data_IF_753873737190
#
_entry.id   IF_753873737190
#
_cell.length_a   1.000
_cell.length_b   1.000
_cell.length_c   1.000
_cell.angle_alpha   90.00
_cell.angle_beta   90.00
_cell.angle_gamma   90.00
#
_symmetry.space_group_name_H-M   'P 1'
#
loop_
_entity.id
_entity.type
_entity.pdbx_description
1 polymer ?
#
# COMPACT_ATOMS: atom_id res chain seq x y z
N UNK A 1 -36.89 4.56 -12.57
CA UNK A 1 -35.68 4.47 -11.37
C UNK A 1 -35.17 3.01 -10.85
N UNK A 2 -36.20 1.57 -10.87
CA UNK A 2 -35.80 0.16 -10.93
C UNK A 2 -35.05 -0.22 -12.29
N UNK A 3 -36.06 0.03 -13.07
CA UNK A 3 -35.52 -0.07 -14.48
C UNK A 3 -34.04 0.54 -14.94
N UNK A 4 -33.50 1.84 -14.35
CA UNK A 4 -32.39 2.47 -14.91
C UNK A 4 -31.37 1.65 -14.01
N UNK A 5 -31.60 0.64 -13.14
CA UNK A 5 -30.36 0.47 -12.55
C UNK A 5 -30.55 -0.88 -12.93
N UNK A 6 -31.22 -1.44 -13.23
CA UNK A 6 -30.96 -3.27 -13.79
C UNK A 6 -30.21 -2.78 -15.27
N UNK A 7 -30.82 -1.77 -16.22
CA UNK A 7 -30.13 -1.36 -17.48
C UNK A 7 -28.60 -1.15 -16.99
N UNK A 8 -28.53 -0.10 -16.03
CA UNK A 8 -26.53 0.10 -16.28
C UNK A 8 -26.31 -1.15 -15.47
N UNK A 9 -26.39 -1.81 -14.85
CA UNK A 9 -26.08 -3.21 -14.49
C UNK A 9 -25.49 -4.02 -15.89
N UNK A 10 -26.55 -3.94 -16.43
CA UNK A 10 -26.26 -4.83 -17.92
C UNK A 10 -25.32 -4.16 -18.83
N UNK A 11 -25.32 -2.57 -18.62
CA UNK A 11 -24.44 -2.20 -19.67
C UNK A 11 -22.79 -2.59 -18.63
N UNK A 12 -23.15 -2.37 -17.77
CA UNK A 12 -21.11 -2.26 -16.73
C UNK A 12 -20.87 -3.50 -17.09
N UNK A 13 -21.96 -4.84 -16.83
CA UNK A 13 -21.40 -6.45 -17.43
C UNK A 13 -21.39 -6.31 -18.61
N UNK A 14 -21.70 -5.87 -19.90
CA UNK A 14 -21.25 -5.99 -20.94
C UNK A 14 -19.82 -5.69 -21.28
N UNK A 15 -19.84 -4.21 -20.65
CA UNK A 15 -18.27 -3.60 -20.32
C UNK A 15 -17.24 -4.04 -20.51
N UNK A 16 -17.92 -5.16 -18.79
CA UNK A 16 -16.49 -6.02 -18.22
C UNK A 16 -16.30 -7.11 -19.35
N UNK A 17 -17.03 -7.87 -19.60
CA UNK A 17 -16.73 -8.86 -20.89
C UNK A 17 -15.96 -8.25 -22.07
N UNK A 18 -16.48 -7.25 -22.49
CA UNK A 18 -15.17 -6.38 -24.03
C UNK A 18 -14.21 -5.78 -23.08
N UNK A 19 -14.08 -5.48 -22.08
CA UNK A 19 -12.28 -5.12 -21.52
C UNK A 19 -11.80 -6.66 -21.63
N UNK A 20 -11.95 -7.38 -20.45
CA UNK A 20 -11.53 -8.68 -20.95
C UNK A 20 -11.11 -9.22 -22.33
N UNK A 21 -12.29 -9.41 -23.34
CA UNK A 21 -11.90 -9.82 -24.47
C UNK A 21 -10.92 -8.79 -25.12
N UNK A 22 -10.82 -7.81 -25.00
CA UNK A 22 -9.54 -7.45 -25.31
C UNK A 22 -8.24 -7.37 -24.93
N UNK A 23 -8.22 -7.49 -23.86
CA UNK A 23 -7.04 -7.83 -22.92
C UNK A 23 -6.59 -9.20 -23.31
N UNK A 24 -7.29 -10.10 -23.64
CA UNK A 24 -7.27 -11.47 -24.11
C UNK A 24 -6.44 -11.63 -25.26
N UNK A 25 -6.86 -10.31 -26.36
CA UNK A 25 -6.21 -10.40 -27.65
C UNK A 25 -5.03 -10.54 -27.56
N UNK A 26 -4.41 -9.58 -26.50
CA UNK A 26 -2.86 -8.91 -26.00
C UNK A 26 -1.80 -9.68 -25.11
N UNK A 27 -2.63 -9.88 -24.04
CA UNK A 27 -2.00 -10.31 -22.67
C UNK A 27 -2.28 -11.49 -22.33
N UNK A 28 -1.77 -12.40 -21.45
CA UNK A 28 -2.07 -13.96 -20.82
C UNK A 28 -2.85 -13.10 -19.08
N UNK A 29 -3.43 -13.93 -19.33
CA UNK A 29 -4.43 -13.76 -17.94
C UNK A 29 -3.86 -14.82 -16.92
N UNK A 30 -3.45 -14.45 -15.75
CA UNK A 30 -2.89 -14.99 -14.59
C UNK A 30 -3.74 -15.40 -13.68
N UNK A 31 -3.00 -17.14 -13.27
CA UNK A 31 -3.91 -17.17 -12.07
C UNK A 31 -3.76 -16.37 -10.54
N UNK A 32 -4.26 -16.77 -10.02
CA UNK A 32 -4.28 -15.95 -8.47
C UNK A 32 -3.43 -16.16 -7.55
N UNK A 33 -2.93 -17.38 -7.37
CA UNK A 33 -1.67 -17.68 -6.83
C UNK A 33 -0.43 -17.12 -7.67
N UNK A 34 -0.11 -17.05 -9.24
CA UNK A 34 1.07 -16.90 -9.45
C UNK A 34 1.10 -15.22 -9.64
N UNK A 35 -0.36 -14.79 -9.70
CA UNK A 35 -0.19 -13.62 -9.52
C UNK A 35 0.30 -12.85 -8.26
N UNK A 36 0.13 -13.60 -6.83
CA UNK A 36 0.37 -13.44 -5.93
C UNK A 36 1.98 -13.45 -5.30
N UNK A 37 2.22 -15.03 -6.25
CA UNK A 37 3.75 -15.39 -6.13
C UNK A 37 4.69 -14.19 -6.64
N UNK A 38 4.10 -14.07 -7.84
CA UNK A 38 4.97 -12.43 -8.10
C UNK A 38 4.94 -11.46 -7.80
N UNK A 39 4.08 -11.13 -6.83
CA UNK A 39 4.65 -9.53 -5.74
C UNK A 39 4.61 -10.32 -5.12
N UNK A 40 4.83 -11.17 -4.28
CA UNK A 40 5.60 -12.24 -3.10
C UNK A 40 6.27 -13.13 -2.98
N UNK A 41 7.64 -13.00 -3.57
CA UNK A 41 8.61 -14.13 -3.94
C UNK A 41 8.80 -15.15 -2.73
N UNK A 42 9.28 -16.11 -3.13
CA UNK A 42 9.28 -17.19 -1.82
C UNK A 42 10.51 -16.30 -0.91
N UNK A 43 10.17 -16.56 0.04
CA UNK A 43 10.71 -16.15 1.28
C UNK A 43 10.41 -14.60 1.91
N UNK A 44 9.39 -13.73 1.01
CA UNK A 44 8.65 -12.58 1.35
C UNK A 44 8.47 -12.62 2.72
N UNK A 45 7.97 -13.89 3.16
CA UNK A 45 7.28 -13.75 4.68
C UNK A 45 8.05 -14.56 5.54
N UNK A 46 9.29 -15.01 5.03
CA UNK A 46 10.06 -16.00 5.94
C UNK A 46 10.56 -14.97 6.97
N UNK A 47 11.09 -15.64 8.12
CA UNK A 47 11.59 -14.88 9.28
C UNK A 47 13.51 -14.75 8.93
N UNK A 48 13.93 -13.55 9.22
CA UNK A 48 15.28 -13.60 9.36
C UNK A 48 15.52 -13.73 10.72
N UNK A 49 15.47 -14.03 11.55
CA UNK A 49 16.38 -14.32 12.88
C UNK A 49 15.27 -15.43 14.12
N UNK A 50 15.92 -15.35 15.47
CA UNK A 50 15.06 -15.89 16.23
C UNK A 50 14.06 -15.58 17.15
N UNK A 51 13.79 -14.60 16.60
CA UNK A 51 12.12 -13.90 17.60
C UNK A 51 10.87 -14.70 16.46
N UNK A 52 10.37 -15.39 17.56
CA UNK A 52 9.06 -16.19 17.41
C UNK A 52 7.45 -15.50 16.83
N UNK A 53 7.68 -14.25 17.72
CA UNK A 53 6.43 -13.42 17.69
C UNK A 53 6.02 -12.43 16.87
N UNK A 54 6.60 -12.81 15.91
CA UNK A 54 6.00 -11.47 14.90
C UNK A 54 6.54 -12.27 13.13
N UNK A 55 6.04 -13.19 12.59
CA UNK A 55 6.40 -13.32 11.49
C UNK A 55 5.95 -12.45 10.29
N UNK A 56 6.60 -11.72 9.49
CA UNK A 56 6.20 -10.97 8.20
C UNK A 56 5.35 -11.77 7.48
N UNK A 57 3.76 -11.45 7.15
CA UNK A 57 2.82 -11.99 6.24
C UNK A 57 1.89 -10.87 5.53
N UNK A 58 1.24 -10.81 4.34
CA UNK A 58 0.32 -10.18 4.43
C UNK A 58 -1.13 -10.24 5.02
N UNK A 59 -2.11 -9.30 5.28
CA UNK A 59 -3.42 -9.46 5.53
C UNK A 59 -4.16 -8.92 4.27
N UNK A 60 -5.06 -10.03 4.32
CA UNK A 60 -6.45 -9.90 3.66
C UNK A 60 -7.56 -9.83 4.34
N UNK A 61 -8.28 -8.97 4.16
CA UNK A 61 -9.48 -8.89 4.51
C UNK A 61 -10.85 -9.06 3.91
N UNK A 62 -11.90 -10.08 4.23
CA UNK A 62 -12.54 -10.54 3.60
C UNK A 62 -14.11 -9.95 4.64
N UNK A 63 -14.89 -9.08 3.88
CA UNK A 63 -16.27 -8.72 4.31
C UNK A 63 -17.24 -9.23 3.91
N UNK A 64 -18.46 -10.16 4.70
CA UNK A 64 -19.21 -10.83 4.35
C UNK A 64 -20.34 -9.89 3.93
N UNK A 65 -21.31 -10.28 3.22
CA UNK A 65 -22.42 -8.86 2.18
C UNK A 65 -23.25 -10.16 2.53
N UNK A 66 -24.10 -9.39 3.68
CA UNK A 66 -25.51 -9.96 3.64
C UNK A 66 -26.36 -9.46 2.12
N UNK A 67 -27.22 -10.79 2.06
CA UNK A 67 -28.13 -10.39 1.15
C UNK A 67 -29.20 -10.37 1.49
N UNK A 68 -30.28 -9.75 1.22
CA UNK A 68 -31.68 -10.13 1.00
C UNK A 68 -32.35 -10.71 0.62
N UNK A 69 -33.41 -11.61 0.64
CA UNK A 69 -33.86 -12.69 0.17
C UNK A 69 -34.41 -12.74 -1.55
N UNK A 70 -34.30 -10.99 -1.93
CA UNK A 70 -34.28 -10.55 -3.15
C UNK A 70 -33.47 -10.72 -4.31
N UNK A 71 -31.87 -11.33 -3.60
CA UNK A 71 -30.93 -11.25 -4.10
C UNK A 71 -30.35 -9.54 -5.39
N UNK A 72 -31.15 -8.74 -4.43
CA UNK A 72 -30.64 -7.24 -4.37
C UNK A 72 -29.75 -7.09 -3.53
N UNK A 73 -27.62 -6.91 -3.50
CA UNK A 73 -27.01 -6.95 -2.42
C UNK A 73 -27.60 -5.30 -2.14
N UNK A 74 -27.74 -5.83 -0.61
CA UNK A 74 -27.54 -4.48 0.03
C UNK A 74 -27.05 -4.03 0.81
N UNK A 75 -26.55 -2.61 0.39
CA UNK A 75 -25.79 -1.76 1.20
C UNK A 75 -24.79 -2.00 2.25
N UNK A 76 -23.48 -2.24 2.37
CA UNK A 76 -22.86 -2.70 3.04
C UNK A 76 -23.15 -1.64 4.44
N UNK A 77 -23.74 -2.04 4.93
CA UNK A 77 -24.19 -1.48 6.06
C UNK A 77 -22.50 -1.20 7.19
N UNK A 78 -22.07 0.13 7.31
CA UNK A 78 -20.72 0.63 7.77
C UNK A 78 -20.42 -0.43 9.16
N UNK A 79 -21.38 -1.56 9.55
CA UNK A 79 -21.04 -2.15 10.65
C UNK A 79 -20.43 -3.55 10.61
N UNK A 80 -20.69 -3.93 9.08
CA UNK A 80 -20.04 -5.34 8.51
C UNK A 80 -18.97 -5.74 9.33
N UNK A 81 -18.44 -6.58 10.15
CA UNK A 81 -17.46 -6.93 10.76
C UNK A 81 -16.65 -7.72 9.57
N UNK A 82 -15.63 -7.05 9.25
CA UNK A 82 -14.40 -7.82 8.60
C UNK A 82 -13.64 -9.02 8.85
N UNK A 83 -13.52 -10.12 8.67
CA UNK A 83 -12.94 -11.24 8.99
C UNK A 83 -11.18 -10.93 8.55
N UNK A 84 -9.76 -11.10 9.48
CA UNK A 84 -8.96 -10.81 8.81
C UNK A 84 -7.92 -11.61 9.13
N UNK A 85 -7.52 -12.18 7.42
CA UNK A 85 -6.13 -13.58 7.43
C UNK A 85 -5.00 -12.94 7.47
N UNK A 86 -4.54 -14.05 8.05
CA UNK A 86 -2.87 -13.75 7.48
C UNK A 86 -2.24 -14.69 6.57
N UNK A 87 -1.57 -14.18 5.74
CA UNK A 87 -1.28 -15.02 4.58
C UNK A 87 -0.10 -15.13 4.90
N UNK A 88 0.63 -16.78 4.97
CA UNK A 88 1.40 -17.33 4.87
C UNK A 88 2.81 -17.59 3.29
N UNK A 89 4.03 -17.80 3.90
CA UNK A 89 4.67 -17.65 2.80
C UNK A 89 4.18 -18.83 1.17
N UNK A 90 3.77 -19.89 1.61
CA UNK A 90 3.06 -20.54 0.99
C UNK A 90 2.12 -20.21 0.31
N UNK A 91 1.24 -19.27 0.56
CA UNK A 91 0.08 -18.46 -0.03
C UNK A 91 -1.30 -19.63 -0.02
N UNK A 92 -1.44 -20.52 0.24
CA UNK A 92 -2.25 -21.27 0.63
C UNK A 92 -3.75 -20.70 0.85
N UNK A 93 -3.97 -19.82 1.89
CA UNK A 93 -4.96 -19.10 2.00
C UNK A 93 -5.47 -18.63 1.17
N UNK A 94 -5.36 -18.22 0.13
CA UNK A 94 -5.68 -17.51 -0.97
C UNK A 94 -6.44 -18.35 -1.61
N UNK A 95 -6.17 -19.62 -1.80
CA UNK A 95 -7.01 -20.41 -2.32
C UNK A 95 -8.10 -21.20 -2.28
N UNK A 96 -8.56 -19.73 -0.96
CA UNK A 96 -9.93 -20.25 -0.04
C UNK A 96 -10.07 -19.17 -0.74
N UNK A 97 -9.65 -17.86 -0.51
CA UNK A 97 -10.10 -16.39 0.00
C UNK A 97 -10.27 -15.70 -1.81
N UNK A 98 -9.38 -16.21 -2.92
CA UNK A 98 -9.90 -15.86 -4.46
C UNK A 98 -11.70 -15.90 -4.58
N UNK A 99 -11.98 -17.12 -3.84
CA UNK A 99 -13.36 -17.82 -3.95
C UNK A 99 -14.45 -17.07 -3.14
N UNK A 100 -14.29 -15.75 -2.62
CA UNK A 100 -14.81 -15.37 -1.59
C UNK A 100 -15.27 -13.92 -2.82
N UNK A 101 -16.99 -13.29 -2.07
CA UNK A 101 -17.30 -12.53 -2.66
C UNK A 101 -16.81 -11.47 -2.58
N UNK A 102 -15.93 -10.99 -1.47
CA UNK A 102 -15.15 -9.68 -1.21
C UNK A 102 -14.19 -9.67 -0.53
N UNK A 103 -13.20 -9.57 -0.78
CA UNK A 103 -11.46 -9.74 -0.24
C UNK A 103 -10.58 -8.68 -0.55
N UNK A 104 -10.07 -7.59 0.40
CA UNK A 104 -8.97 -7.26 -0.27
C UNK A 104 -8.08 -7.40 0.31
N UNK A 105 -6.64 -7.03 -0.30
CA UNK A 105 -5.23 -7.14 -0.04
C UNK A 105 -4.68 -5.80 -0.16
N UNK A 106 -3.26 -5.60 0.57
CA UNK A 106 -2.52 -4.72 -0.39
C UNK A 106 -0.93 -5.38 -0.35
N UNK A 107 -0.61 -4.78 -1.49
CA UNK A 107 0.76 -5.17 -1.75
C UNK A 107 1.59 -5.09 -0.99
N UNK A 108 1.83 -5.51 0.50
CA UNK A 108 2.33 -4.79 1.21
C UNK A 108 2.80 -6.23 2.67
N UNK A 109 4.07 -6.20 3.09
CA UNK A 109 4.05 -7.28 4.36
C UNK A 109 3.96 -6.59 5.74
N UNK A 110 3.58 -7.27 6.70
CA UNK A 110 3.05 -6.91 7.81
C UNK A 110 3.60 -7.92 8.72
N UNK A 111 4.00 -7.12 10.24
CA UNK A 111 4.21 -7.47 11.48
C UNK A 111 2.82 -8.04 11.75
N UNK A 112 2.61 -8.76 12.59
CA UNK A 112 1.69 -9.01 13.43
C UNK A 112 0.31 -8.93 12.27
N UNK A 113 -0.87 -9.07 13.06
CA UNK A 113 -2.56 -9.21 12.35
C UNK A 113 -3.12 -8.34 12.70
N UNK A 114 -2.44 -6.58 12.31
CA UNK A 114 -2.88 -5.24 11.86
C UNK A 114 -2.09 -5.28 10.91
N UNK A 115 -3.07 -4.26 9.83
CA UNK A 115 -3.11 -3.60 8.70
C UNK A 115 -3.06 -1.86 9.02
N UNK A 116 -1.96 -2.12 9.39
CA UNK A 116 -2.08 -0.39 9.89
C UNK A 116 -0.05 0.09 9.35
N UNK A 117 -0.30 1.30 9.31
CA UNK A 117 1.32 1.68 8.86
C UNK A 117 2.32 1.68 9.99
N UNK A 118 2.29 1.59 11.37
CA UNK A 118 3.10 1.40 12.14
C UNK A 118 3.59 -0.18 12.06
N UNK A 119 2.45 -1.36 11.27
CA UNK A 119 3.39 -2.41 11.38
C UNK A 119 3.56 -3.03 10.04
N UNK A 120 3.05 -2.12 8.57
CA UNK A 120 4.20 -2.60 7.51
C UNK A 120 5.53 -2.46 7.52
N UNK A 121 5.86 -3.74 6.63
CA UNK A 121 7.37 -3.67 6.58
C UNK A 121 7.76 -3.16 5.25
N UNK A 122 7.33 -4.15 4.44
CA UNK A 122 8.26 -3.92 2.73
C UNK A 122 6.52 -3.68 2.05
N UNK A 123 6.67 -2.81 0.93
CA UNK A 123 5.86 -2.29 -0.11
C UNK A 123 6.28 -2.85 -1.34
N UNK A 124 5.77 -4.02 -1.75
CA UNK A 124 6.22 -4.82 -3.13
C UNK A 124 5.67 -4.56 -4.26
N UNK A 125 4.54 -3.71 -4.70
CA UNK A 125 3.57 -2.94 -5.53
C UNK A 125 3.25 -1.33 -5.18
N UNK A 126 3.20 -0.71 -6.62
CA UNK A 126 2.55 0.22 -6.41
C UNK A 126 0.96 0.27 -7.52
N UNK A 127 0.24 0.34 -6.56
CA UNK A 127 -0.90 -0.06 -7.43
C UNK A 127 -2.00 1.26 -7.40
N UNK A 128 -2.64 1.29 -8.52
CA UNK A 128 -3.40 2.39 -9.30
C UNK A 128 -4.72 2.19 -9.38
N UNK A 129 -5.79 2.39 -8.52
CA UNK A 129 -7.21 1.70 -8.85
C UNK A 129 -7.80 3.27 -9.50
N UNK A 130 -8.09 3.09 -10.91
CA UNK A 130 -8.20 3.67 -12.01
C UNK A 130 -10.08 3.48 -12.49
N UNK A 131 -10.74 4.44 -11.89
CA UNK A 131 -12.59 4.29 -11.93
C UNK A 131 -12.60 4.68 -13.16
N UNK A 132 -13.81 4.84 -13.51
CA UNK A 132 -14.11 5.33 -14.95
C UNK A 132 -13.74 5.03 -16.59
N UNK A 133 -13.49 3.54 -15.98
CA UNK A 133 -12.89 3.05 -17.57
C UNK A 133 -13.59 2.41 -18.45
N UNK A 134 -14.24 3.00 -19.28
CA UNK A 134 -14.84 2.40 -20.31
C UNK A 134 -14.07 2.27 -22.13
N UNK A 135 -14.45 1.30 -23.12
CA UNK A 135 -13.39 1.03 -23.63
C UNK A 135 -12.75 1.97 -24.42
N UNK A 136 -13.38 3.20 -24.93
CA UNK A 136 -11.84 4.21 -25.28
C UNK A 136 -11.08 4.41 -24.60
N UNK A 137 -10.97 4.52 -22.83
CA UNK A 137 -10.20 4.68 -22.04
C UNK A 137 -9.29 3.20 -21.91
N UNK A 138 -9.43 1.93 -21.52
CA UNK A 138 -8.83 1.10 -21.85
C UNK A 138 -8.07 1.00 -22.73
N UNK A 139 -8.06 1.49 -24.04
CA UNK A 139 -7.64 1.78 -25.23
C UNK A 139 -6.34 2.47 -25.46
N UNK A 140 -6.94 3.77 -24.70
CA UNK A 140 -6.05 4.85 -24.71
C UNK A 140 -4.53 4.76 -23.39
N UNK A 141 -5.10 3.60 -22.16
CA UNK A 141 -4.68 3.60 -21.06
C UNK A 141 -3.21 2.41 -22.00
N UNK A 142 -3.93 1.53 -22.35
CA UNK A 142 -2.82 0.41 -23.49
C UNK A 142 -1.51 1.20 -24.07
N UNK A 143 -2.55 2.21 -25.07
CA UNK A 143 -1.42 3.24 -26.23
C UNK A 143 -0.97 3.56 -25.42
N UNK A 144 -0.93 4.52 -23.82
CA UNK A 144 -0.04 5.26 -23.64
C UNK A 144 1.07 4.77 -22.99
N UNK A 145 0.59 3.25 -22.20
CA UNK A 145 1.99 2.39 -22.04
C UNK A 145 3.05 1.86 -22.96
N UNK A 146 2.28 1.85 -24.07
CA UNK A 146 3.15 1.28 -25.29
C UNK A 146 3.63 2.30 -25.90
N UNK A 147 3.22 3.67 -25.72
CA UNK A 147 4.26 4.60 -26.18
C UNK A 147 5.22 5.23 -25.23
N UNK A 148 5.45 4.66 -24.15
CA UNK A 148 6.46 5.10 -22.92
C UNK A 148 5.49 6.87 -22.42
N UNK A 149 4.36 6.81 -22.85
CA UNK A 149 3.42 8.01 -21.77
C UNK A 149 3.18 8.07 -20.32
N UNK A 150 3.08 6.52 -20.06
CA UNK A 150 2.66 5.72 -19.08
C UNK A 150 3.67 4.96 -18.48
N UNK A 151 4.24 4.53 -17.86
CA UNK A 151 4.82 3.33 -17.04
C UNK A 151 4.18 2.16 -17.48
N UNK A 152 4.87 1.69 -18.04
CA UNK A 152 4.03 0.09 -18.60
C UNK A 152 3.80 -1.00 -17.17
N UNK A 153 2.38 -0.95 -16.97
CA UNK A 153 2.19 -2.18 -15.88
C UNK A 153 2.52 -3.40 -15.88
N UNK A 154 3.12 -4.06 -14.89
CA UNK A 154 3.46 -5.18 -14.66
C UNK A 154 2.47 -6.20 -15.11
N UNK A 155 0.89 -5.67 -14.07
CA UNK A 155 -0.43 -6.28 -14.15
C UNK A 155 -1.23 -5.27 -14.52
N UNK A 156 -2.59 -5.66 -15.50
CA UNK A 156 -3.82 -4.82 -15.48
C UNK A 156 -4.94 -5.94 -14.95
N UNK A 157 -5.63 -5.06 -14.38
CA UNK A 157 -6.37 -6.14 -13.28
C UNK A 157 -8.41 -5.68 -13.33
N UNK A 158 -8.85 -6.36 -14.28
CA UNK A 158 -10.10 -6.27 -14.09
C UNK A 158 -11.18 -6.20 -13.20
N UNK A 159 -11.21 -4.88 -12.71
CA UNK A 159 -11.73 -4.69 -11.13
C UNK A 159 -13.65 -4.94 -11.04
N UNK A 160 -13.99 -4.79 -12.62
CA UNK A 160 -15.70 -4.58 -12.89
C UNK A 160 -15.40 -3.20 -13.59
N UNK A 161 -16.03 -2.14 -13.03
CA UNK A 161 -16.19 -1.00 -13.55
C UNK A 161 -14.69 -0.28 -14.01
N UNK A 162 -14.07 -0.36 -12.91
CA UNK A 162 -12.79 0.36 -13.31
C UNK A 162 -11.38 -0.45 -13.65
N UNK A 163 -10.35 -0.32 -13.36
CA UNK A 163 -9.04 -0.93 -13.49
C UNK A 163 -8.30 -0.93 -12.59
N UNK A 164 -7.30 -2.13 -12.14
CA UNK A 164 -6.22 -1.54 -10.90
C UNK A 164 -4.88 -2.03 -12.06
N UNK A 165 -4.26 -0.96 -12.14
CA UNK A 165 -2.87 -1.03 -12.79
C UNK A 165 -1.19 -1.09 -11.30
N UNK A 166 -1.13 -2.54 -11.77
CA UNK A 166 -0.17 -2.68 -10.70
C UNK A 166 1.24 -2.71 -11.00
N UNK A 167 2.11 -1.77 -10.50
CA UNK A 167 3.69 -1.62 -10.66
C UNK A 167 4.38 -2.28 -10.11
N UNK A 168 4.88 -3.71 -10.10
CA UNK A 168 5.50 -4.88 -9.22
C UNK A 168 7.48 -3.80 -9.28
N UNK A 169 7.83 -3.71 -8.05
CA UNK A 169 9.03 -3.06 -8.06
C UNK A 169 9.78 -4.14 -7.97
N UNK A 170 10.86 -3.93 -8.27
CA UNK A 170 12.36 -4.66 -8.55
C UNK A 170 12.85 -5.63 -7.07
N UNK A 171 12.64 -4.30 -6.35
CA UNK A 171 13.34 -4.63 -4.70
C UNK A 171 11.89 -4.12 -4.15
N UNK A 172 11.60 -4.83 -3.25
CA UNK A 172 10.31 -4.34 -2.22
C UNK A 172 11.27 -3.27 -1.04
N UNK A 173 10.48 -2.06 -1.30
CA UNK A 173 10.76 -1.14 -0.63
C UNK A 173 9.97 -1.14 0.97
N UNK A 174 11.28 -0.83 1.85
CA UNK A 174 11.16 -0.73 3.64
C UNK A 174 10.09 -0.25 4.37
N UNK A 175 9.29 -0.35 4.40
CA UNK A 175 7.88 0.82 5.27
C UNK A 175 8.47 1.58 6.24
N UNK A 176 9.72 2.14 6.70
CA UNK A 176 10.35 3.27 7.95
C UNK A 176 8.94 4.15 7.51
N UNK A 177 8.76 5.11 8.64
CA UNK A 177 8.21 6.48 8.11
C UNK A 177 8.65 7.38 7.10
N UNK A 178 9.95 7.54 6.79
CA UNK A 178 10.43 8.36 5.43
C UNK A 178 9.85 7.35 4.25
N UNK A 179 10.09 6.40 4.21
CA UNK A 179 9.56 6.00 3.03
C UNK A 179 8.52 5.80 2.84
N UNK A 180 7.34 5.80 3.69
CA UNK A 180 6.01 5.71 3.91
C UNK A 180 5.52 7.55 3.07
N UNK A 181 6.48 8.28 3.45
CA UNK A 181 6.28 9.65 2.89
C UNK A 181 6.48 9.77 1.70
N UNK A 182 7.42 9.25 1.63
CA UNK A 182 8.27 9.20 0.01
C UNK A 182 7.97 8.84 -0.96
N UNK A 183 7.06 7.40 -0.67
CA UNK A 183 6.38 6.48 -1.36
C UNK A 183 4.73 6.90 -1.90
N UNK A 184 4.80 7.68 -0.96
CA UNK A 184 3.00 8.35 -0.78
C UNK A 184 2.97 9.58 -2.10
N UNK A 185 4.19 10.84 -1.99
CA UNK A 185 4.20 11.83 -2.46
C UNK A 185 4.56 10.89 -4.16
N UNK A 186 5.24 10.31 -4.13
CA UNK A 186 5.60 9.24 -5.55
C UNK A 186 4.28 8.91 -5.87
N UNK A 187 3.38 8.57 -5.43
CA UNK A 187 2.07 7.70 -5.58
C UNK A 187 1.33 8.94 -5.83
N UNK A 188 1.10 9.58 -5.70
CA UNK A 188 0.26 10.73 -5.57
C UNK A 188 0.69 11.97 -7.34
N UNK A 189 1.84 11.73 -7.19
CA UNK A 189 2.56 12.44 -8.36
C UNK A 189 1.98 11.69 -9.64
N UNK A 190 2.67 10.36 -9.94
CA UNK A 190 2.09 9.30 -10.99
C UNK A 190 0.66 9.67 -10.64
N UNK A 191 -0.14 9.23 -9.90
CA UNK A 191 -1.64 9.27 -9.82
C UNK A 191 -2.34 10.20 -10.83
N UNK A 192 -1.85 11.48 -10.58
CA UNK A 192 -1.91 12.71 -11.53
C UNK A 192 -1.35 12.41 -13.08
N UNK A 193 -0.90 11.78 -13.37
CA UNK A 193 -0.01 11.23 -14.70
C UNK A 193 -1.15 10.03 -15.53
N UNK A 194 -1.19 9.29 -14.39
CA UNK A 194 -2.19 8.02 -15.09
C UNK A 194 -3.50 8.21 -14.96
N UNK A 195 -3.82 9.12 -14.46
CA UNK A 195 -5.61 9.53 -14.07
C UNK A 195 -5.75 11.21 -15.13
N UNK A 196 -5.64 10.70 -16.52
CA UNK A 196 -5.83 11.93 -16.84
C UNK A 196 -7.25 11.98 -18.21
N UNK A 197 -7.82 12.92 -18.60
CA UNK A 197 -8.60 12.88 -19.72
C UNK A 197 -9.22 11.50 -20.24
N UNK A 198 -7.64 10.96 -21.15
CA UNK A 198 -8.25 10.00 -21.78
C UNK A 198 -7.86 8.34 -20.81
N UNK A 199 -7.72 8.37 -19.83
CA UNK A 199 -7.73 7.19 -18.94
C UNK A 199 -9.11 7.12 -18.40
N UNK A 200 -9.42 8.24 -17.95
CA UNK A 200 -10.83 8.22 -16.97
C UNK A 200 -11.60 9.10 -17.59
N UNK A 201 -13.08 8.53 -17.28
CA UNK A 201 -14.68 9.79 -17.72
C UNK A 201 -14.29 10.03 -17.18
N UNK A 202 -13.87 9.94 -15.50
CA UNK A 202 -13.80 10.80 -14.20
C UNK A 202 -13.29 11.87 -14.18
N UNK A 203 -13.34 13.40 -14.01
CA UNK A 203 -12.50 14.59 -13.96
C UNK A 203 -11.60 14.60 -12.53
N UNK A 204 -11.88 14.58 -11.27
CA UNK A 204 -11.06 14.28 -10.22
C UNK A 204 -10.22 13.09 -10.12
N UNK A 205 -9.25 13.63 -10.26
CA UNK A 205 -8.25 12.40 -9.77
C UNK A 205 -8.28 11.35 -8.12
N UNK A 206 -8.39 10.02 -7.95
CA UNK A 206 -8.88 10.05 -6.94
C UNK A 206 -7.46 9.70 -5.97
N UNK A 207 -6.71 10.29 -5.13
CA UNK A 207 -5.98 10.04 -4.33
C UNK A 207 -5.67 8.97 -3.52
N UNK A 208 -5.48 7.64 -3.32
CA UNK A 208 -5.47 7.04 -2.95
C UNK A 208 -4.14 6.38 -2.22
N UNK A 209 -4.03 6.11 -1.05
CA UNK A 209 -3.51 6.00 -0.25
C UNK A 209 -2.43 4.44 -0.06
N UNK A 210 -1.36 4.32 0.36
CA UNK A 210 -0.45 3.58 -0.04
C UNK A 210 -1.05 1.80 0.68
N UNK A 211 -1.40 2.15 1.51
CA UNK A 211 -1.57 0.63 2.59
C UNK A 211 -3.10 0.52 1.67
N UNK A 212 -3.36 0.92 0.92
CA UNK A 212 -5.29 0.71 0.38
C UNK A 212 -5.02 -0.55 0.18
N UNK A 213 -6.55 -1.28 0.48
CA UNK A 213 -6.09 -2.67 0.08
C UNK A 213 -7.15 -2.52 -1.25
N UNK A 214 -6.79 -3.69 -2.80
CA UNK A 214 -7.77 -4.14 -3.04
C UNK A 214 -7.98 -5.02 -4.15
N UNK A 215 -9.32 -5.42 -4.44
CA UNK A 215 -9.45 -6.63 -4.75
C UNK A 215 -9.13 -7.42 -4.16
N UNK A 216 -9.11 -9.00 -4.09
CA UNK A 216 -8.52 -10.19 -4.08
C UNK A 216 -8.82 -10.43 -5.58
N UNK A 217 -7.72 -11.13 -6.64
CA UNK A 217 -8.03 -12.15 -7.80
C UNK A 217 -8.84 -13.29 -7.85
N UNK A 218 -9.77 -13.21 -8.37
CA UNK A 218 -11.09 -14.12 -8.31
C UNK A 218 -12.13 -13.96 -7.04
N UNK A 219 -11.88 -13.25 -6.85
CA UNK A 219 -13.23 -12.93 -5.55
C UNK A 219 -14.34 -12.19 -6.87
N UNK A 220 -15.60 -11.62 -6.28
CA UNK A 220 -16.57 -11.48 -6.79
C UNK A 220 -16.54 -9.71 -7.51
N UNK A 221 -16.67 -9.24 -8.58
CA UNK A 221 -17.00 -7.94 -8.88
C UNK A 221 -18.17 -7.24 -7.84
N UNK A 222 -18.85 -5.57 -7.90
CA UNK A 222 -19.71 -5.15 -8.06
C UNK A 222 -20.82 -5.76 -8.87
N UNK A 223 -20.57 -6.64 -10.01
CA UNK A 223 -21.11 -7.17 -11.55
C UNK A 223 -22.38 -8.77 -10.76
N UNK A 224 -21.46 -9.05 -9.98
CA UNK A 224 -21.72 -10.21 -9.38
C UNK A 224 -20.88 -11.27 -9.32
N UNK A 225 -21.19 -12.79 -8.88
CA UNK A 225 -20.30 -14.33 -9.21
C UNK A 225 -20.29 -14.39 -10.58
N UNK A 226 -20.77 -14.16 -11.19
CA UNK A 226 -20.65 -14.57 -12.55
C UNK A 226 -19.25 -13.42 -13.39
N UNK A 227 -18.68 -12.42 -12.63
CA UNK A 227 -17.80 -11.65 -12.74
C UNK A 227 -16.73 -11.22 -12.08
N UNK A 228 -16.19 -12.11 -11.98
CA UNK A 228 -14.61 -12.48 -11.02
C UNK A 228 -13.67 -10.92 -11.22
N UNK A 229 -12.94 -10.76 -10.63
CA UNK A 229 -11.39 -9.74 -10.57
C UNK A 229 -10.88 -10.84 -11.71
N UNK A 230 -10.00 -10.17 -12.90
CA UNK A 230 -9.12 -10.91 -13.56
C UNK A 230 -8.25 -9.79 -13.69
N UNK A 231 -6.99 -10.77 -13.48
CA UNK A 231 -5.75 -10.30 -13.69
C UNK A 231 -4.82 -10.33 -15.27
N UNK A 232 -4.35 -9.84 -15.97
CA UNK A 232 -3.48 -10.08 -17.31
C UNK A 232 -1.81 -9.56 -17.26
N UNK A 233 -1.12 -10.89 -17.11
CA UNK A 233 0.29 -10.00 -17.92
C UNK A 233 0.92 -9.03 -18.69
N UNK A 234 1.10 -7.93 -18.28
CA UNK A 234 1.46 -7.12 -19.24
C UNK A 234 2.55 -6.62 -19.50
N UNK A 235 3.36 -6.50 -18.31
CA UNK A 235 4.63 -6.09 -18.39
C UNK A 235 5.57 -6.74 -17.63
N UNK A 236 6.91 -6.64 -17.07
CA UNK A 236 7.86 -6.93 -16.16
C UNK A 236 8.08 -5.95 -15.11
N UNK A 237 8.77 -5.85 -14.12
CA UNK A 237 9.19 -5.29 -12.34
C UNK A 237 9.38 -4.16 -13.04
N UNK A 238 9.34 -3.09 -12.47
CA UNK A 238 9.61 -2.12 -12.37
C UNK A 238 10.76 -1.17 -11.26
N UNK A 239 11.69 -0.57 -11.57
CA UNK A 239 12.55 0.58 -10.20
C UNK A 239 11.80 1.72 -9.90
N UNK A 240 12.04 1.93 -9.04
CA UNK A 240 11.33 3.35 -8.70
C UNK A 240 12.05 4.45 -9.15
N UNK A 241 13.39 4.68 -9.96
CA UNK A 241 14.10 5.49 -10.81
C UNK A 241 13.50 5.70 -12.27
N UNK A 242 13.26 4.58 -12.68
CA UNK A 242 12.13 4.56 -14.01
C UNK A 242 10.47 5.05 -13.77
N UNK A 243 10.32 4.89 -12.55
CA UNK A 243 8.89 5.39 -11.93
C UNK A 243 9.51 7.37 -12.32
N UNK A 244 9.27 7.49 -11.78
CA UNK A 244 10.22 9.08 -11.36
C UNK A 244 10.48 9.57 -13.07
N UNK A 245 11.15 8.78 -13.90
CA UNK A 245 11.19 9.14 -14.85
C UNK A 245 9.57 9.68 -15.73
N UNK A 246 8.54 9.09 -15.60
CA UNK A 246 7.35 9.79 -15.62
C UNK A 246 6.54 11.23 -15.06
N UNK A 247 7.21 11.13 -14.05
CA UNK A 247 6.80 12.41 -13.79
C UNK A 247 7.56 13.86 -14.10
N UNK A 248 6.41 14.63 -14.43
CA UNK A 248 7.11 15.94 -15.32
C UNK A 248 7.94 16.71 -14.62
N UNK A 249 8.75 17.27 -14.44
CA UNK A 249 9.64 18.17 -13.88
C UNK A 249 9.07 19.45 -14.20
N UNK A 250 8.16 19.58 -14.63
CA UNK A 250 7.81 21.56 -15.09
C UNK A 250 7.00 21.92 -13.57
N UNK A 251 7.30 21.02 -12.65
CA UNK A 251 5.98 21.67 -11.54
C UNK A 251 6.71 21.69 -10.27
N UNK A 252 8.66 20.78 -10.67
CA UNK A 252 9.16 20.96 -9.17
C UNK A 252 8.82 19.77 -8.74
N UNK A 253 7.73 18.75 -9.46
CA UNK A 253 7.42 17.88 -8.53
C UNK A 253 8.27 16.53 -8.02
N UNK A 254 8.71 16.11 -9.57
CA UNK A 254 10.00 15.37 -9.63
C UNK A 254 11.34 15.46 -8.27
N UNK A 255 11.52 17.02 -8.68
CA UNK A 255 12.51 17.15 -7.48
C UNK A 255 12.05 17.34 -6.11
N UNK A 256 11.14 17.56 -5.85
CA UNK A 256 10.59 17.58 -4.48
C UNK A 256 10.27 16.10 -4.10
N UNK A 257 9.96 14.70 -5.28
CA UNK A 257 9.79 12.95 -4.61
C UNK A 257 11.57 12.91 -4.70
N UNK A 258 12.25 13.47 -5.16
CA UNK A 258 13.76 13.45 -5.14
C UNK A 258 14.28 13.75 -4.11
N UNK A 259 13.93 14.71 -3.69
CA UNK A 259 14.48 15.41 -2.28
C UNK A 259 14.04 14.92 -0.84
N UNK A 260 13.11 14.06 -0.85
CA UNK A 260 12.32 13.59 0.25
C UNK A 260 13.77 12.26 0.10
N UNK A 261 13.57 11.29 -1.01
CA UNK A 261 14.54 10.13 -1.01
C UNK A 261 15.94 10.98 -0.39
N UNK A 262 16.53 11.52 -1.18
CA UNK A 262 17.68 12.48 -0.57
C UNK A 262 18.22 12.41 1.18
N UNK A 263 17.32 12.93 1.25
CA UNK A 263 16.95 12.84 2.95
C UNK A 263 17.55 11.70 3.68
N UNK A 264 16.83 10.66 3.16
CA UNK A 264 17.60 9.15 3.67
C UNK A 264 18.24 8.57 3.20
N UNK A 265 19.09 8.50 2.37
CA UNK A 265 20.51 7.75 2.12
C UNK A 265 21.67 9.30 2.04
N UNK A 266 21.80 8.89 3.25
CA UNK A 266 23.33 9.02 3.83
C UNK A 266 24.04 7.67 3.66
N UNK A 267 25.04 7.45 3.03
CA UNK A 267 26.04 5.93 3.24
C UNK A 267 26.19 5.85 4.58
N UNK A 268 26.95 4.62 4.65
CA UNK A 268 27.55 4.14 5.83
C UNK A 268 28.78 5.22 6.04
N UNK A 269 29.54 5.66 5.26
CA UNK A 269 30.59 6.71 5.09
C UNK A 269 30.28 8.26 5.69
N UNK A 270 28.86 8.63 4.74
CA UNK A 270 28.94 9.69 5.41
C UNK A 270 28.22 9.94 6.38
N UNK A 271 27.19 8.57 6.92
CA UNK A 271 26.49 8.69 8.16
C UNK A 271 28.01 8.50 9.29
N UNK A 272 29.00 7.47 9.26
CA UNK A 272 29.51 7.50 9.98
C UNK A 272 30.72 9.31 10.04
N UNK A 273 30.69 10.13 9.10
CA UNK A 273 31.52 10.95 8.85
C UNK A 273 30.16 12.48 9.89
N UNK A 274 29.37 12.23 9.74
CA UNK A 274 28.26 12.84 10.33
C UNK A 274 28.05 12.38 11.71
N UNK A 275 27.67 11.64 11.50
CA UNK A 275 27.12 10.81 12.95
C UNK A 275 28.25 9.95 13.71
N UNK A 276 29.43 10.40 14.10
CA UNK A 276 30.39 9.27 14.70
C UNK A 276 29.53 8.50 15.80
N UNK A 277 28.90 9.19 16.90
CA UNK A 277 28.70 8.15 18.11
C UNK A 277 27.46 7.33 17.70
N UNK A 278 26.67 7.56 16.66
CA UNK A 278 25.84 6.55 16.03
C UNK A 278 26.31 5.64 14.99
N UNK A 279 27.42 5.93 14.42
CA UNK A 279 27.95 4.71 13.65
C UNK A 279 28.94 3.88 14.85
N UNK A 280 29.74 4.30 15.82
CA UNK A 280 30.42 3.19 17.06
C UNK A 280 29.70 2.76 17.62
N UNK A 281 28.49 3.23 17.92
CA UNK A 281 27.44 2.22 19.09
C UNK A 281 26.56 1.37 18.21
N UNK A 282 26.46 1.78 16.85
CA UNK A 282 25.22 0.96 16.18
C UNK A 282 25.92 -0.11 15.67
N UNK A 283 27.28 0.18 14.35
CA UNK A 283 27.42 -0.29 13.28
C UNK A 283 29.03 -1.17 14.37
N UNK A 284 29.67 -0.45 15.10
CA UNK A 284 30.94 -1.12 15.68
C UNK A 284 30.47 -1.35 16.65
N UNK A 285 29.96 -1.88 17.72
CA UNK A 285 29.47 -2.02 18.96
C UNK A 285 28.71 -2.88 19.21
N UNK A 286 27.84 -2.57 18.21
CA UNK A 286 25.99 -3.19 17.72
C UNK A 286 25.89 -3.19 18.99
N UNK A 287 25.77 -2.29 19.81
CA UNK A 287 24.78 -1.97 20.65
C UNK A 287 23.17 -2.11 20.39
N UNK A 288 21.99 -2.55 21.08
CA UNK A 288 20.79 -2.50 20.87
C UNK A 288 20.05 -1.15 20.99
N UNK A 289 19.44 -0.67 19.73
CA UNK A 289 18.65 0.30 19.94
C UNK A 289 17.92 0.26 21.18
N UNK A 290 18.28 0.66 22.32
CA UNK A 290 17.70 1.65 23.45
C UNK A 290 16.23 2.16 23.06
N UNK A 291 15.25 2.26 23.21
CA UNK A 291 13.73 2.33 22.95
C UNK A 291 14.15 3.69 22.58
N UNK A 292 14.57 4.33 23.09
CA UNK A 292 14.80 5.95 23.48
C UNK A 292 15.97 6.64 23.62
N UNK A 293 16.84 7.49 23.00
CA UNK A 293 17.90 8.14 23.77
C UNK A 293 17.40 9.52 23.46
N UNK A 294 16.74 9.92 24.97
CA UNK A 294 16.22 11.21 25.29
C UNK A 294 17.54 11.94 25.32
N UNK A 295 17.86 13.22 24.98
CA UNK A 295 18.69 14.12 25.20
C UNK A 295 17.82 15.05 26.36
N UNK A 296 19.47 14.77 27.35
CA UNK A 296 19.30 15.57 29.32
C UNK A 296 18.48 17.29 29.00
N UNK A 297 18.61 17.43 27.73
CA UNK A 297 17.63 18.51 27.76
C UNK A 297 16.27 18.74 27.87
N UNK A 298 15.77 17.68 27.49
CA UNK A 298 14.35 17.61 27.32
C UNK A 298 13.48 17.34 28.80
N UNK A 299 14.70 16.41 29.69
CA UNK A 299 14.30 15.98 30.77
C UNK A 299 14.70 17.19 31.69
N UNK A 300 15.94 18.21 31.29
CA UNK A 300 15.98 19.50 32.28
C UNK A 300 14.68 20.75 31.66
N UNK A 301 14.94 20.47 30.65
CA UNK A 301 13.25 21.21 30.20
C UNK A 301 11.84 21.07 31.19
N UNK A 302 11.27 19.46 31.22
CA UNK A 302 10.77 19.01 31.85
C UNK A 302 10.66 19.37 32.99
N UNK A 303 12.19 18.93 34.04
CA UNK A 303 11.90 19.27 35.55
C UNK A 303 11.56 21.43 35.64
N UNK A 304 12.55 21.74 35.01
CA UNK A 304 11.96 23.31 34.93
C UNK A 304 10.77 23.42 34.78
N UNK A 305 9.94 22.94 33.91
CA UNK A 305 8.73 23.45 33.42
C UNK A 305 7.62 22.61 35.02
N UNK A 306 8.32 21.30 35.55
CA UNK A 306 7.25 20.95 36.49
C UNK A 306 7.35 22.30 37.46
N UNK A 307 8.22 22.70 38.11
CA UNK A 307 8.97 23.32 39.08
C UNK A 307 7.90 24.62 39.01
N UNK A 308 8.16 25.18 37.48
CA UNK A 308 7.43 26.47 37.41
C UNK A 308 5.89 26.40 37.49
N UNK A 309 5.13 25.56 36.71
CA UNK A 309 3.94 25.53 36.07
C UNK A 309 2.51 24.56 36.38
N UNK A 310 3.49 23.58 37.16
CA UNK A 310 2.63 22.34 37.66
C UNK A 310 1.62 23.19 38.88
N UNK A 311 0.16 22.20 38.52
CA UNK A 311 -1.29 22.97 39.38
C UNK A 311 -1.58 21.41 40.09
N UNK A 312 -2.12 22.02 40.89
CA UNK A 312 -2.46 21.11 41.67
C UNK A 312 -3.61 19.89 41.04
N UNK A 313 -3.62 18.68 41.56
CA UNK A 313 -3.97 17.75 40.64
C UNK A 313 -3.17 17.31 39.65
N UNK A 314 -2.11 17.87 38.99
CA UNK A 314 -1.52 16.95 38.19
C UNK A 314 -0.17 16.85 38.60
N UNK A 315 0.49 16.96 39.61
CA UNK A 315 1.41 16.49 40.51
C UNK A 315 2.12 15.02 40.08
N UNK A 316 1.15 14.03 39.88
CA UNK A 316 1.66 12.71 39.97
C UNK A 316 1.90 12.47 38.51
N UNK A 317 1.25 13.36 36.86
CA UNK A 317 1.51 12.80 35.92
C UNK A 317 2.58 13.60 35.62
N UNK A 318 3.10 14.56 35.88
CA UNK A 318 4.27 15.63 35.59
C UNK A 318 5.53 14.85 36.72
N UNK A 319 5.39 13.93 37.82
CA UNK A 319 6.27 13.34 38.01
C UNK A 319 6.84 11.66 37.90
N UNK A 320 5.55 11.27 37.02
CA UNK A 320 5.60 10.14 36.71
C UNK A 320 6.43 10.44 35.29
N UNK A 321 5.84 11.27 34.77
CA UNK A 321 6.60 11.99 33.12
C UNK A 321 8.00 12.10 33.64
N UNK A 322 8.59 12.74 34.10
CA UNK A 322 9.89 12.97 34.88
C UNK A 322 10.80 11.63 35.21
N UNK A 323 9.59 10.78 36.14
CA UNK A 323 10.70 9.12 35.88
C UNK A 323 11.07 8.13 34.72
N UNK A 324 10.43 8.67 33.43
CA UNK A 324 10.19 8.30 32.74
C UNK A 324 11.35 9.13 31.63
N UNK A 325 11.15 10.04 31.54
CA UNK A 325 12.74 11.10 30.85
C UNK A 325 13.93 10.35 31.52
N UNK A 326 13.55 10.39 32.98
CA UNK A 326 15.19 10.10 33.82
C UNK A 326 15.92 9.00 33.41
N UNK A 327 14.37 7.86 32.96
CA UNK A 327 14.99 6.53 32.84
C UNK A 327 15.58 6.74 31.43
N UNK A 328 14.82 7.09 30.69
CA UNK A 328 15.36 7.51 29.03
C UNK A 328 16.77 8.37 28.93
N UNK A 329 16.98 9.05 30.00
CA UNK A 329 18.27 9.75 30.16
C UNK A 329 19.67 9.44 30.72
N UNK A 330 19.17 8.04 31.39
CA UNK A 330 20.23 7.44 32.08
C UNK A 330 20.42 8.19 33.06
N UNK A 331 19.70 8.71 33.93
CA UNK A 331 19.80 9.60 35.04
C UNK A 331 19.27 8.31 36.50
N UNK A 332 20.51 8.71 37.01
CA UNK A 332 19.86 8.04 38.56
C UNK A 332 19.02 8.33 39.51
#
# INVERSE_FOLDING_TARGET
MLSDRSELLKQQRFLYINKNALLNQFYEQIEPYDFYRYIFPEGAFERKGHYEDNKPNAIAVTIEKKYKENGIAVELKRNGKGKRYTITDNLEELNELNKSEFTIMSPISYYGKQRNAKNARYLYALVFDLDGVDMPQLRDVLHQMDKDILPKATFVVNSGTGLHLYYVLNEPVPMYPQNQLYMKELKYALTRQIWNRFTSTIKEPQMQRIMQGFRVIGTCTKLGEKFPVVAYSVGDRISLDELLTFIPDSNGEQQHVKSIMMKSRLSIEEAKEKYPDWYEKRIVRKERRGRWTIKRDLYDWWLNRIRSEIKVGHRFYGIMTLAIYAKKCCIE
#
